data_IF_059411978172
#
_entry.id   IF_059411978172
#
_cell.length_a   1.000
_cell.length_b   1.000
_cell.length_c   1.000
_cell.angle_alpha   90.00
_cell.angle_beta   90.00
_cell.angle_gamma   90.00
#
_symmetry.space_group_name_H-M   'P 1'
#
loop_
_entity.id
_entity.type
_entity.pdbx_description
1 polymer ?
#
# COMPACT_ATOMS: atom_id res chain seq x y z
N UNK A 1 -23.97 -15.05 -19.82
CA UNK A 1 -23.78 -16.53 -19.65
C UNK A 1 -24.74 -17.10 -18.42
N UNK A 2 -25.74 -17.77 -18.61
CA UNK A 2 -25.92 -18.74 -17.41
C UNK A 2 -24.94 -20.05 -16.43
N UNK A 3 -24.54 -19.62 -15.20
CA UNK A 3 -24.29 -21.18 -15.07
C UNK A 3 -24.97 -21.97 -13.53
N UNK A 4 -25.30 -22.79 -14.13
CA UNK A 4 -26.14 -23.59 -13.07
C UNK A 4 -25.04 -24.81 -12.64
N UNK A 5 -25.34 -24.53 -10.99
CA UNK A 5 -24.84 -25.00 -10.06
C UNK A 5 -25.08 -26.24 -9.31
N UNK A 6 -24.56 -27.68 -9.51
CA UNK A 6 -25.45 -28.67 -8.86
C UNK A 6 -24.17 -28.58 -7.10
N UNK A 7 -24.98 -28.10 -5.96
CA UNK A 7 -24.23 -28.37 -4.84
C UNK A 7 -25.13 -29.33 -4.27
N UNK A 8 -24.12 -30.24 -3.61
CA UNK A 8 -24.54 -31.29 -2.24
C UNK A 8 -24.22 -30.44 -1.39
N UNK A 9 -25.21 -30.36 -0.25
CA UNK A 9 -24.89 -30.22 0.99
C UNK A 9 -24.74 -31.57 2.28
N UNK A 10 -23.01 -31.58 2.30
CA UNK A 10 -22.63 -33.03 3.08
C UNK A 10 -23.19 -33.13 4.85
N UNK A 11 -22.83 -31.37 5.12
CA UNK A 11 -23.06 -31.19 6.49
C UNK A 11 -23.61 -30.11 6.64
N UNK A 12 -24.54 -29.62 7.35
CA UNK A 12 -24.67 -28.50 7.62
C UNK A 12 -24.57 -28.26 9.29
N UNK A 13 -23.19 -27.18 9.71
CA UNK A 13 -22.88 -26.97 10.90
C UNK A 13 -23.67 -25.14 11.26
N UNK A 14 -24.27 -25.05 12.49
CA UNK A 14 -24.75 -24.08 13.08
C UNK A 14 -23.11 -23.15 13.93
N UNK A 15 -22.52 -21.83 13.70
CA UNK A 15 -21.87 -20.91 14.37
C UNK A 15 -21.90 -21.01 15.80
N UNK A 16 -22.41 -21.71 16.51
CA UNK A 16 -22.10 -21.24 17.82
C UNK A 16 -21.08 -20.34 18.45
N UNK A 17 -21.15 -19.16 18.54
CA UNK A 17 -20.20 -18.37 19.45
C UNK A 17 -19.84 -18.87 20.69
N UNK A 18 -18.61 -18.69 21.04
CA UNK A 18 -18.00 -19.74 22.20
C UNK A 18 -18.12 -17.94 23.11
N UNK A 19 -18.78 -18.47 24.39
CA UNK A 19 -19.00 -17.44 25.26
C UNK A 19 -17.60 -16.86 25.76
N UNK A 20 -17.27 -15.43 26.08
CA UNK A 20 -16.41 -15.58 26.54
C UNK A 20 -15.87 -15.62 27.87
N UNK A 21 -15.31 -16.94 27.64
CA UNK A 21 -14.61 -17.57 29.05
C UNK A 21 -13.11 -17.28 29.00
N UNK A 22 -12.62 -17.41 30.00
CA UNK A 22 -11.03 -18.30 29.96
C UNK A 22 -10.33 -18.75 28.97
N UNK A 23 -10.99 -19.88 28.26
CA UNK A 23 -10.53 -20.77 27.12
C UNK A 23 -10.44 -19.80 26.07
N UNK A 24 -11.62 -18.72 25.71
CA UNK A 24 -11.65 -17.51 24.81
C UNK A 24 -10.91 -16.81 24.44
N UNK A 25 -10.50 -16.50 26.04
CA UNK A 25 -9.20 -15.56 26.03
C UNK A 25 -8.13 -16.24 26.13
N UNK A 26 -7.82 -17.36 26.39
CA UNK A 26 -6.12 -18.18 26.17
C UNK A 26 -6.01 -18.45 24.88
N UNK A 27 -7.08 -18.56 24.18
CA UNK A 27 -6.72 -18.71 22.71
C UNK A 27 -6.65 -17.41 21.58
N UNK A 28 -7.24 -16.61 22.03
CA UNK A 28 -6.50 -15.02 21.62
C UNK A 28 -5.30 -14.27 22.54
N UNK A 29 -4.82 -15.26 23.43
CA UNK A 29 -3.85 -14.55 24.19
C UNK A 29 -4.05 -13.32 24.49
N UNK A 30 -5.13 -13.26 25.70
CA UNK A 30 -5.56 -12.02 26.67
C UNK A 30 -6.14 -12.91 27.63
N UNK A 31 -5.86 -11.53 28.40
CA UNK A 31 -6.28 -12.12 30.12
C UNK A 31 -7.54 -11.80 30.66
N UNK A 32 -8.12 -10.83 29.75
CA UNK A 32 -9.87 -10.60 30.54
C UNK A 32 -10.30 -10.34 29.06
N UNK A 33 -11.36 -9.63 29.16
CA UNK A 33 -12.26 -9.10 28.78
C UNK A 33 -12.12 -7.74 28.07
N UNK A 34 -11.27 -6.90 29.36
CA UNK A 34 -11.29 -5.57 29.18
C UNK A 34 -9.48 -5.40 27.97
N UNK A 35 -8.71 -6.50 28.42
CA UNK A 35 -7.52 -6.70 27.88
C UNK A 35 -7.62 -7.00 26.28
N UNK A 36 -9.07 -7.38 25.83
CA UNK A 36 -9.50 -8.05 24.75
C UNK A 36 -10.32 -6.56 24.38
N UNK A 37 -10.69 -6.35 24.75
CA UNK A 37 -11.09 -4.52 24.06
C UNK A 37 -10.32 -3.85 23.72
N UNK A 38 -9.48 -3.28 24.82
CA UNK A 38 -8.34 -2.73 24.51
C UNK A 38 -7.47 -2.71 23.50
N UNK A 39 -6.95 -4.63 22.87
CA UNK A 39 -6.32 -4.56 21.64
C UNK A 39 -6.99 -4.64 20.95
N UNK A 40 -8.56 -4.46 20.84
CA UNK A 40 -9.44 -4.98 19.28
C UNK A 40 -9.58 -3.22 19.90
N UNK A 41 -9.69 -2.54 20.39
CA UNK A 41 -9.75 -0.89 20.36
C UNK A 41 -8.28 0.07 19.66
N UNK A 42 -7.05 -0.48 20.24
CA UNK A 42 -5.69 -0.26 19.56
C UNK A 42 -5.74 -0.74 18.23
N UNK A 43 -5.87 -1.70 17.74
CA UNK A 43 -5.76 -2.50 16.22
C UNK A 43 -7.21 -1.42 15.19
N UNK A 44 -8.20 -1.29 16.07
CA UNK A 44 -9.14 0.19 14.97
C UNK A 44 -8.46 1.00 14.80
N UNK A 45 -7.92 1.26 15.87
CA UNK A 45 -7.23 3.10 15.95
C UNK A 45 -6.25 2.87 15.30
N UNK A 46 -4.92 2.18 15.07
CA UNK A 46 -4.33 1.97 14.18
C UNK A 46 -4.66 1.48 13.05
N UNK A 47 -5.75 1.04 12.78
CA UNK A 47 -5.95 0.53 11.21
C UNK A 47 -6.25 1.85 10.67
N UNK A 48 -7.86 2.90 11.45
CA UNK A 48 -8.08 4.42 11.31
C UNK A 48 -7.25 5.27 10.68
N UNK A 49 -6.05 5.67 11.78
CA UNK A 49 -4.97 6.22 11.43
C UNK A 49 -4.06 5.90 10.70
N UNK A 50 -3.69 4.78 10.18
CA UNK A 50 -3.44 4.41 8.52
C UNK A 50 -4.06 4.81 7.41
N UNK A 51 -5.69 4.53 7.67
CA UNK A 51 -6.31 4.48 6.50
C UNK A 51 -6.57 6.17 6.48
N UNK A 52 -6.76 7.17 7.39
CA UNK A 52 -6.59 8.39 7.69
C UNK A 52 -5.17 9.18 6.90
N UNK A 53 -3.87 8.56 7.67
CA UNK A 53 -2.38 8.98 6.75
C UNK A 53 -2.65 8.40 5.25
N UNK A 54 -3.17 7.52 4.88
CA UNK A 54 -3.15 7.15 3.16
C UNK A 54 -4.40 7.69 2.74
N UNK A 55 -5.22 8.64 3.29
CA UNK A 55 -6.62 9.42 2.03
C UNK A 55 -5.64 10.78 2.52
N UNK A 56 -4.98 10.94 3.69
CA UNK A 56 -4.38 12.43 3.17
C UNK A 56 -3.14 12.47 1.72
N UNK A 57 -2.58 11.57 2.24
CA UNK A 57 -1.40 11.32 0.96
C UNK A 57 -2.63 11.37 -0.29
N UNK A 58 -3.48 10.58 -0.48
CA UNK A 58 -4.16 9.95 -1.58
C UNK A 58 -4.67 11.93 -2.19
N UNK A 59 -5.22 12.30 -1.40
CA UNK A 59 -5.55 13.92 -1.61
C UNK A 59 -4.63 15.06 -2.26
N UNK A 60 -3.40 14.97 -1.44
CA UNK A 60 -2.34 15.48 -1.69
C UNK A 60 -1.76 14.81 -3.15
N UNK A 61 -1.89 14.08 -2.95
CA UNK A 61 -1.18 13.86 -5.08
C UNK A 61 -1.86 14.51 -5.75
N UNK A 62 -3.38 13.97 -5.56
CA UNK A 62 -4.63 13.96 -6.58
C UNK A 62 -4.28 15.70 -6.77
N UNK A 63 -4.25 16.66 -5.81
CA UNK A 63 -4.56 17.86 -5.63
C UNK A 63 -3.11 18.07 -6.68
N UNK A 64 -1.48 18.08 -6.66
CA UNK A 64 -1.07 17.85 -6.68
C UNK A 64 -0.75 17.49 -8.58
N UNK A 65 -1.65 16.40 -8.57
CA UNK A 65 -1.64 15.96 -9.75
C UNK A 65 -2.55 17.13 -11.12
N UNK A 66 -3.55 17.70 -10.00
CA UNK A 66 -4.41 18.57 -10.93
C UNK A 66 -3.83 19.96 -11.19
N UNK A 67 -2.89 20.24 -10.26
CA UNK A 67 -2.57 21.66 -9.87
C UNK A 67 -1.36 21.93 -10.93
N UNK A 68 -0.67 20.96 -11.54
CA UNK A 68 0.54 21.06 -12.55
C UNK A 68 0.00 20.30 -13.59
N UNK A 69 -0.07 21.00 -14.88
CA UNK A 69 -0.46 20.26 -16.30
C UNK A 69 1.03 20.14 -16.84
N UNK A 70 2.12 19.13 -17.34
CA UNK A 70 3.04 18.43 -18.24
C UNK A 70 2.97 17.80 -18.88
N UNK A 71 3.41 17.54 -19.89
CA UNK A 71 3.55 16.69 -21.05
C UNK A 71 4.62 15.34 -20.41
N UNK A 72 4.05 14.63 -19.95
CA UNK A 72 5.18 13.27 -19.36
C UNK A 72 5.68 12.42 -20.86
N UNK A 73 6.78 12.03 -20.67
CA UNK A 73 7.49 11.35 -22.17
C UNK A 73 6.91 10.08 -22.39
N UNK A 74 6.28 9.39 -23.62
CA UNK A 74 6.11 8.74 -23.78
C UNK A 74 6.88 7.26 -23.38
N UNK A 75 7.84 7.41 -23.66
CA UNK A 75 9.13 6.37 -23.48
C UNK A 75 9.11 6.16 -21.58
N UNK A 76 8.55 7.13 -20.66
CA UNK A 76 8.74 6.53 -19.49
C UNK A 76 7.48 5.95 -19.15
N UNK A 77 6.11 6.44 -20.07
CA UNK A 77 4.92 5.97 -19.66
C UNK A 77 5.22 4.32 -19.93
N UNK A 78 5.46 3.74 -21.40
CA UNK A 78 5.48 2.22 -21.25
C UNK A 78 6.19 1.83 -20.07
N UNK A 79 7.44 2.30 -19.94
CA UNK A 79 8.27 1.55 -18.78
C UNK A 79 6.88 1.12 -17.54
N UNK A 80 6.73 2.39 -16.73
CA UNK A 80 6.06 2.76 -15.91
C UNK A 80 4.19 1.37 -16.34
N UNK A 81 4.11 1.27 -17.13
CA UNK A 81 2.76 0.35 -17.57
C UNK A 81 3.14 -0.83 -17.26
N UNK A 82 4.69 -1.30 -17.75
CA UNK A 82 4.46 -2.61 -17.78
C UNK A 82 5.05 -2.99 -16.41
N UNK A 83 5.54 -1.75 -15.43
CA UNK A 83 5.95 -1.99 -13.77
C UNK A 83 4.26 -2.10 -13.26
N UNK A 84 3.17 -1.17 -13.45
CA UNK A 84 1.90 -1.28 -12.93
C UNK A 84 1.33 -2.54 -13.21
N UNK A 85 1.47 -3.04 -14.73
CA UNK A 85 0.83 -3.98 -14.89
C UNK A 85 1.46 -5.37 -14.47
N UNK A 86 2.59 -5.57 -14.08
CA UNK A 86 3.14 -6.14 -13.24
C UNK A 86 3.07 -6.32 -11.36
N UNK A 87 2.88 -5.42 -11.49
CA UNK A 87 2.43 -5.43 -9.86
C UNK A 87 0.71 -6.00 -9.46
N UNK A 88 0.00 -5.55 -11.05
CA UNK A 88 -1.40 -5.73 -11.04
C UNK A 88 -1.70 -7.45 -10.81
N UNK A 89 -0.63 -8.34 -11.83
CA UNK A 89 -0.77 -9.61 -12.05
C UNK A 89 0.20 -10.10 -10.69
N UNK A 90 0.63 -9.50 -10.29
CA UNK A 90 1.35 -10.21 -8.80
C UNK A 90 0.49 -10.02 -8.04
N UNK A 91 -0.58 -9.10 -7.83
CA UNK A 91 -1.44 -9.20 -6.88
C UNK A 91 -2.46 -9.85 -6.83
N UNK A 92 -2.73 -10.12 -7.87
CA UNK A 92 -4.25 -10.74 -8.71
C UNK A 92 -3.64 -11.91 -8.15
N UNK A 93 -2.48 -12.54 -8.52
CA UNK A 93 -2.24 -14.21 -8.57
C UNK A 93 -1.76 -14.33 -6.67
N UNK A 94 -1.40 -13.66 -6.56
CA UNK A 94 -1.97 -13.87 -4.78
C UNK A 94 -3.27 -14.01 -4.15
N UNK A 95 -3.99 -13.15 -4.99
CA UNK A 95 -5.55 -13.19 -4.02
C UNK A 95 -6.50 -14.80 -5.02
N UNK A 96 -5.47 -15.84 -6.12
CA UNK A 96 -6.16 -16.92 -6.68
C UNK A 96 -6.75 -16.34 -7.80
N UNK A 97 -6.14 -15.45 -8.48
CA UNK A 97 -6.93 -14.88 -9.94
C UNK A 97 -6.19 -15.80 -11.20
N UNK A 98 -6.65 -15.79 -11.83
CA UNK A 98 -6.01 -17.17 -12.97
C UNK A 98 -5.61 -16.19 -14.38
N UNK A 99 -4.88 -16.43 -14.79
CA UNK A 99 -4.20 -16.51 -16.38
C UNK A 99 -5.18 -15.86 -17.06
N UNK A 100 -6.63 -16.95 -17.47
CA UNK A 100 -7.68 -16.71 -18.69
C UNK A 100 -7.91 -15.28 -18.21
N UNK A 101 -8.38 -14.96 -16.81
CA UNK A 101 -9.16 -13.57 -16.36
C UNK A 101 -7.99 -12.58 -16.58
N UNK A 102 -6.77 -12.69 -17.12
CA UNK A 102 -6.36 -11.66 -17.25
C UNK A 102 -5.92 -11.18 -18.74
N UNK A 103 -6.34 -12.51 -19.98
CA UNK A 103 -6.17 -12.48 -21.09
C UNK A 103 -8.03 -11.96 -21.44
N UNK A 104 -8.42 -12.07 -20.85
CA UNK A 104 -9.49 -11.38 -21.19
C UNK A 104 -10.34 -10.38 -20.54
N UNK A 105 -9.78 -9.54 -20.19
CA UNK A 105 -9.57 -8.32 -19.65
C UNK A 105 -8.15 -7.40 -20.11
N UNK A 106 -7.98 -7.54 -21.10
CA UNK A 106 -6.19 -7.53 -21.38
C UNK A 106 -5.92 -5.90 -21.76
N UNK A 107 -7.22 -5.63 -22.73
CA UNK A 107 -6.80 -4.11 -23.20
C UNK A 107 -7.62 -3.35 -22.24
N UNK A 108 -8.29 -3.24 -21.05
CA UNK A 108 -9.23 -2.65 -20.34
C UNK A 108 -8.03 -2.28 -19.37
N UNK A 109 -6.86 -3.42 -18.94
CA UNK A 109 -5.81 -3.70 -17.88
C UNK A 109 -5.15 -2.72 -18.22
N UNK A 110 -4.40 -3.18 -19.31
CA UNK A 110 -3.44 -2.10 -20.51
C UNK A 110 -4.10 -0.53 -19.93
N UNK A 111 -4.81 -0.29 -20.61
CA UNK A 111 -5.27 0.81 -20.47
C UNK A 111 -5.60 1.52 -18.97
N UNK A 112 -6.32 1.13 -18.38
CA UNK A 112 -6.34 1.21 -16.77
C UNK A 112 -4.65 1.38 -16.17
N UNK A 113 -4.07 0.56 -16.72
CA UNK A 113 -2.41 0.70 -16.16
C UNK A 113 -1.90 1.57 -16.59
N UNK A 114 -2.05 2.26 -18.28
CA UNK A 114 -1.59 3.58 -18.64
C UNK A 114 -1.52 4.54 -17.97
N UNK A 115 -3.39 4.57 -17.89
CA UNK A 115 -3.72 6.24 -17.10
C UNK A 115 -2.71 6.28 -15.81
N UNK A 116 -2.90 4.75 -14.59
CA UNK A 116 -2.75 4.88 -13.45
C UNK A 116 -0.81 5.26 -13.43
N UNK A 117 0.09 4.75 -15.01
CA UNK A 117 1.15 4.43 -15.02
C UNK A 117 1.67 6.09 -14.95
N UNK A 118 0.55 6.95 -16.24
CA UNK A 118 1.32 8.13 -16.24
C UNK A 118 0.92 9.47 -15.36
N UNK A 119 -0.77 8.81 -14.36
CA UNK A 119 -0.38 9.50 -13.14
C UNK A 119 0.60 9.30 -12.20
N UNK A 120 1.26 7.88 -12.21
CA UNK A 120 2.50 7.72 -10.85
C UNK A 120 3.76 8.52 -11.18
N UNK A 121 4.12 8.26 -12.84
CA UNK A 121 5.15 8.88 -13.57
C UNK A 121 5.02 10.89 -13.44
N UNK A 122 4.33 11.02 -13.32
CA UNK A 122 3.70 12.57 -13.08
C UNK A 122 3.68 12.61 -11.75
N UNK A 123 3.14 12.17 -10.73
CA UNK A 123 3.34 12.60 -9.56
C UNK A 123 4.68 12.54 -8.73
N UNK A 124 5.22 11.48 -9.17
CA UNK A 124 7.02 10.76 -9.24
C UNK A 124 7.45 12.17 -9.66
N UNK A 125 7.68 12.98 -11.04
CA UNK A 125 8.21 13.79 -11.42
C UNK A 125 8.46 15.11 -10.58
N UNK A 126 6.93 15.30 -9.96
CA UNK A 126 6.36 16.54 -9.29
C UNK A 126 7.45 16.49 -8.11
N UNK A 127 7.30 15.62 -7.24
CA UNK A 127 7.82 15.33 -6.07
C UNK A 127 9.30 15.28 -5.94
N UNK A 128 9.78 14.79 -7.37
CA UNK A 128 11.49 14.64 -7.35
C UNK A 128 11.67 16.10 -7.38
N UNK A 129 11.09 17.06 -7.85
CA UNK A 129 11.30 18.48 -8.39
C UNK A 129 10.95 19.82 -6.82
N UNK A 130 10.38 19.01 -6.29
CA UNK A 130 9.62 19.45 -4.61
C UNK A 130 11.26 18.98 -3.87
N UNK A 131 11.23 17.63 -4.33
CA UNK A 131 12.67 17.30 -3.00
C UNK A 131 13.86 18.05 -3.43
N UNK A 132 14.16 18.32 -4.88
CA UNK A 132 15.62 18.95 -5.19
C UNK A 132 15.08 20.28 -4.81
N UNK A 133 14.27 21.47 -4.58
CA UNK A 133 13.87 22.81 -4.34
C UNK A 133 14.08 22.86 -2.88
N UNK A 134 13.28 21.76 -2.00
CA UNK A 134 13.43 22.07 -0.64
C UNK A 134 14.50 20.99 0.33
N UNK A 135 15.50 20.76 -0.54
CA UNK A 135 16.92 20.05 -0.38
C UNK A 135 16.66 18.51 0.62
N UNK A 136 15.55 17.97 0.19
CA UNK A 136 15.60 16.94 0.80
C UNK A 136 16.80 15.68 0.69
N UNK A 137 17.26 15.12 1.72
CA UNK A 137 18.64 14.17 1.36
C UNK A 137 17.87 13.04 2.31
N UNK A 138 18.18 12.03 1.66
CA UNK A 138 18.29 10.61 2.13
C UNK A 138 19.01 10.20 3.08
N UNK A 139 18.74 10.09 4.24
CA UNK A 139 20.03 9.84 5.81
C UNK A 139 20.30 8.28 6.01
N UNK A 140 21.84 8.47 6.50
CA UNK A 140 21.74 6.80 6.41
C UNK A 140 20.78 6.15 7.28
N UNK A 141 19.73 6.62 8.52
CA UNK A 141 19.00 6.02 9.38
C UNK A 141 17.67 5.70 8.54
N UNK A 142 17.28 6.37 7.18
CA UNK A 142 16.26 6.27 6.40
C UNK A 142 16.53 5.38 5.86
N UNK A 143 17.92 4.51 5.17
CA UNK A 143 18.14 3.46 4.42
C UNK A 143 17.93 2.07 5.28
N UNK A 144 18.60 2.57 7.13
CA UNK A 144 18.53 1.73 7.85
C UNK A 144 16.91 1.40 8.11
N UNK A 145 16.39 2.30 8.38
CA UNK A 145 14.65 1.93 8.55
C UNK A 145 14.15 1.55 7.74
N UNK A 146 14.19 1.53 6.10
CA UNK A 146 13.80 0.69 4.90
C UNK A 146 14.33 -0.66 4.86
N UNK A 147 14.91 -1.01 5.45
CA UNK A 147 15.95 -2.23 5.42
C UNK A 147 15.86 -3.22 6.13
N UNK A 148 14.93 -2.60 7.39
CA UNK A 148 14.64 -3.32 8.76
C UNK A 148 12.96 -3.58 7.84
N UNK A 149 12.32 -2.75 7.18
CA UNK A 149 11.06 -3.09 6.72
C UNK A 149 11.08 -4.00 5.93
N UNK A 150 11.56 -4.04 4.82
CA UNK A 150 12.40 -5.34 4.25
C UNK A 150 12.65 -6.59 4.49
N UNK A 151 13.40 -6.41 5.57
CA UNK A 151 13.82 -7.81 6.30
C UNK A 151 12.47 -8.45 6.83
N UNK A 152 11.64 -7.82 7.82
CA UNK A 152 9.97 -8.18 7.83
C UNK A 152 9.64 -8.82 7.41
N UNK A 153 9.42 -8.04 5.97
CA UNK A 153 8.72 -8.70 4.90
C UNK A 153 9.04 -9.77 4.68
N UNK A 154 10.41 -9.81 3.98
CA UNK A 154 10.94 -10.75 3.30
C UNK A 154 11.34 -12.18 4.09
N UNK A 155 11.39 -12.18 5.35
CA UNK A 155 11.66 -13.18 6.22
C UNK A 155 13.02 -13.41 5.98
N UNK A 156 14.26 -12.09 5.76
CA UNK A 156 15.16 -12.08 5.34
C UNK A 156 16.34 -10.97 6.88
N UNK A 157 17.48 -11.46 7.35
CA UNK A 157 18.24 -10.83 8.03
C UNK A 157 18.80 -9.44 7.13
N UNK A 158 18.75 -8.41 8.08
CA UNK A 158 19.34 -7.32 7.58
C UNK A 158 20.62 -6.98 6.91
N UNK A 159 21.28 -7.60 7.20
CA UNK A 159 22.60 -7.53 6.99
C UNK A 159 22.49 -8.31 5.58
N UNK A 160 22.06 -9.62 5.27
CA UNK A 160 21.99 -10.04 4.06
C UNK A 160 21.75 -9.49 2.95
N UNK A 161 20.36 -8.41 3.66
CA UNK A 161 20.02 -7.55 2.43
C UNK A 161 20.95 -6.15 1.85
N UNK A 162 21.37 -6.20 3.15
CA UNK A 162 22.50 -4.57 2.92
C UNK A 162 23.41 -5.38 1.67
N UNK A 163 24.04 -6.73 1.97
CA UNK A 163 24.98 -7.05 0.75
C UNK A 163 24.54 -7.41 -0.55
N UNK A 164 23.00 -7.93 -0.50
CA UNK A 164 22.59 -7.23 -1.68
C UNK A 164 22.73 -5.77 -2.44
N UNK A 165 21.92 -4.91 -1.77
CA UNK A 165 21.70 -3.91 -2.56
C UNK A 165 23.04 -3.29 -2.38
N UNK A 166 24.20 -3.59 -1.70
CA UNK A 166 25.53 -3.05 -1.87
C UNK A 166 25.94 -3.40 -2.92
N UNK A 167 25.68 -4.88 -3.75
CA UNK A 167 26.09 -5.29 -5.09
C UNK A 167 25.34 -4.50 -6.30
N UNK A 168 24.14 -4.01 -5.67
CA UNK A 168 22.89 -3.71 -7.21
C UNK A 168 23.41 -2.28 -6.81
N UNK A 169 23.72 -1.28 -7.28
CA UNK A 169 23.82 0.37 -7.41
C UNK A 169 22.11 0.65 -7.98
N UNK A 170 21.84 -0.05 -8.87
CA UNK A 170 20.57 0.01 -9.00
C UNK A 170 19.43 0.14 -8.25
N UNK A 171 19.62 -1.00 -7.17
CA UNK A 171 18.39 -0.82 -6.59
C UNK A 171 19.32 0.34 -5.02
N UNK A 172 20.25 0.65 -4.95
CA UNK A 172 20.48 1.61 -4.16
C UNK A 172 20.01 2.82 -4.34
N UNK A 173 19.85 3.36 -5.74
CA UNK A 173 19.37 4.56 -6.35
C UNK A 173 18.11 4.49 -6.50
N UNK A 174 17.34 3.21 -6.57
CA UNK A 174 15.54 3.37 -6.32
C UNK A 174 15.20 3.32 -4.93
N UNK A 175 16.27 2.81 -3.61
CA UNK A 175 15.44 3.19 -2.74
C UNK A 175 16.06 4.40 -1.80
N UNK A 176 16.86 5.34 -2.36
CA UNK A 176 17.33 6.54 -2.73
C UNK A 176 15.93 7.48 -2.88
N UNK A 177 15.30 7.16 -4.39
CA UNK A 177 14.64 7.72 -4.59
C UNK A 177 13.26 7.74 -3.98
N UNK A 178 13.04 6.63 -3.53
CA UNK A 178 11.91 6.03 -2.44
C UNK A 178 11.58 6.74 -1.38
N UNK A 179 13.10 6.91 -0.51
CA UNK A 179 13.20 7.60 0.69
C UNK A 179 12.93 9.17 -0.06
N UNK A 180 13.55 9.78 -0.72
CA UNK A 180 13.64 11.05 -0.87
C UNK A 180 11.86 11.19 -1.29
N UNK A 181 10.92 10.70 -1.67
CA UNK A 181 10.11 10.99 -2.53
C UNK A 181 8.82 10.41 -1.04
N UNK A 182 8.70 9.88 0.09
CA UNK A 182 8.53 9.41 1.21
C UNK A 182 8.25 10.42 1.85
N UNK A 183 10.36 11.46 2.15
CA UNK A 183 10.48 12.27 2.80
C UNK A 183 9.93 13.43 2.67
N UNK A 184 9.93 14.03 1.14
CA UNK A 184 8.95 14.94 -0.03
C UNK A 184 7.07 14.79 0.33
N UNK A 185 7.03 13.91 0.57
CA UNK A 185 5.41 13.77 1.02
C UNK A 185 5.10 14.16 2.47
N UNK A 186 6.31 13.53 3.44
CA UNK A 186 5.73 14.01 4.84
C UNK A 186 6.00 15.26 5.25
N UNK A 187 7.02 16.19 4.52
CA UNK A 187 6.54 17.53 4.18
C UNK A 187 5.97 18.61 3.64
N UNK A 188 5.19 17.89 2.41
CA UNK A 188 4.14 18.19 1.95
C UNK A 188 2.80 17.98 3.30
N UNK A 189 2.64 17.01 3.79
CA UNK A 189 1.70 16.74 4.38
C UNK A 189 1.99 17.37 5.86
N UNK A 190 2.92 18.10 5.99
CA UNK A 190 3.18 19.00 7.58
C UNK A 190 2.83 20.34 6.98
N UNK A 191 3.09 20.72 5.81
CA UNK A 191 2.59 22.04 5.09
C UNK A 191 1.49 22.02 4.01
N UNK A 192 0.47 21.41 4.46
CA UNK A 192 -0.56 21.25 3.89
C UNK A 192 -1.57 21.73 4.98
N UNK A 193 -2.52 22.51 4.39
CA UNK A 193 -3.74 22.81 5.42
C UNK A 193 -4.32 21.65 5.40
N UNK A 194 -5.39 21.63 6.56
CA UNK A 194 -5.88 20.03 7.25
C UNK A 194 -7.19 20.48 7.60
N UNK A 195 -8.26 20.23 7.06
CA UNK A 195 -9.53 20.32 7.31
C UNK A 195 -10.39 19.09 8.08
N UNK A 196 -10.58 18.69 9.06
CA UNK A 196 -10.81 18.18 9.94
C UNK A 196 -12.21 17.65 9.66
N UNK A 197 -12.67 17.25 9.65
CA UNK A 197 -13.79 16.42 8.99
C UNK A 197 -14.56 15.61 9.86
N UNK A 198 -15.63 15.79 10.93
CA UNK A 198 -16.06 14.55 11.49
C UNK A 198 -16.21 13.70 11.03
N UNK A 199 -15.87 12.03 11.83
CA UNK A 199 -16.56 10.88 11.16
C UNK A 199 -17.65 10.79 10.76
N UNK A 200 -18.38 10.44 9.23
CA UNK A 200 -19.36 10.11 8.77
C UNK A 200 -19.98 9.02 10.40
N UNK A 201 -20.84 9.38 10.85
CA UNK A 201 -21.49 8.05 12.06
C UNK A 201 -22.01 7.06 11.25
N UNK A 202 -21.51 6.15 11.20
CA UNK A 202 -22.00 4.71 10.65
C UNK A 202 -23.04 4.72 11.01
N UNK A 203 -24.28 5.16 10.73
CA UNK A 203 -25.68 4.43 10.37
C UNK A 203 -25.94 3.54 11.13
N UNK A 204 -26.26 2.89 12.11
CA UNK A 204 -26.60 1.23 12.63
C UNK A 204 -27.11 0.42 12.24
#
# INVERSE_FOLDING_TARGET
>A
KTAVYSLKAEEVREKVMPEMDEAFFASVQVKDEAELRERISENIENQKKQQNANAERQQITEQLLSSVEFAVPESGIESETQAVLRDFMQRNMQQGASEADFEAHKEQLHEGATKAAHDRLKSRLILSKIAEKEKVQADNDDFGRLIMMEAEKSGQKPEKIVKEIQKDQSRINSMRSEILLGKTMDLLIEKAERETVAAATAEA
#
